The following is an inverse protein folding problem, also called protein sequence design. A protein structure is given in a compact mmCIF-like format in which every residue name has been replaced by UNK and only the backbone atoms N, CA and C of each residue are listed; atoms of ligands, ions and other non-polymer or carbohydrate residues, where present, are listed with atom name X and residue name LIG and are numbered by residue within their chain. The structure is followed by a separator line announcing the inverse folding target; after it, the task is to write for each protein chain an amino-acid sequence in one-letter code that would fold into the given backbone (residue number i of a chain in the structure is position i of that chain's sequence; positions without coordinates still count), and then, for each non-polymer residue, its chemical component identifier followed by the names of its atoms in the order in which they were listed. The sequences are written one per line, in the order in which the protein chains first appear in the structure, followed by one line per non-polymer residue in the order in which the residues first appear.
data_IF_926726859518
#
_entry.id   IF_926726859518
#
_cell.length_a   1.000
_cell.length_b   1.000
_cell.length_c   1.000
_cell.angle_alpha   90.00
_cell.angle_beta   90.00
_cell.angle_gamma   90.00
#
_symmetry.space_group_name_H-M   'P 1'
#
loop_
_entity.id
_entity.type
_entity.pdbx_description
1 polymer ?
#
# COMPACT_ATOMS: atom_id res chain seq x y z
N UNK A 1 18.43 -1.20 -1.09
CA UNK A 1 16.65 -2.16 -0.26
C UNK A 1 17.29 -2.04 1.25
N UNK A 2 15.92 -0.98 1.63
CA UNK A 2 15.43 -1.19 3.11
C UNK A 2 15.36 -2.82 3.33
N UNK A 3 15.98 -3.71 4.25
CA UNK A 3 15.73 -5.31 4.33
C UNK A 3 14.38 -5.46 5.41
N UNK A 4 12.68 -4.86 5.05
CA UNK A 4 11.61 -5.24 6.01
C UNK A 4 11.73 -6.58 6.40
N UNK A 5 11.59 -6.66 7.48
CA UNK A 5 11.23 -8.50 8.16
C UNK A 5 9.85 -9.24 7.36
N UNK A 6 9.39 -8.22 7.05
CA UNK A 6 7.87 -9.22 6.63
C UNK A 6 6.80 -7.68 6.10
N UNK A 7 5.44 -8.33 5.59
CA UNK A 7 4.64 -7.63 5.89
C UNK A 7 3.79 -7.35 7.74
N UNK A 8 3.16 -6.29 7.60
CA UNK A 8 2.67 -6.77 8.58
C UNK A 8 1.39 -7.17 8.66
N UNK A 9 0.54 -7.73 9.66
CA UNK A 9 -0.46 -8.42 9.66
C UNK A 9 -1.90 -7.35 9.17
N UNK A 10 -2.80 -7.86 8.38
CA UNK A 10 -3.94 -6.96 7.54
C UNK A 10 -4.71 -6.17 8.36
N UNK A 11 -4.90 -6.69 9.61
CA UNK A 11 -5.75 -6.11 10.81
C UNK A 11 -4.98 -4.55 11.08
N UNK A 12 -3.81 -4.84 11.18
CA UNK A 12 -2.60 -3.33 11.51
C UNK A 12 -2.49 -2.85 10.15
N UNK A 13 -1.99 -3.27 9.11
CA UNK A 13 -2.10 -2.82 8.07
C UNK A 13 -3.94 -1.57 7.85
N UNK A 14 -4.94 -2.33 7.75
CA UNK A 14 -5.84 -1.41 7.56
C UNK A 14 -6.05 -0.51 8.81
N UNK A 15 -5.79 -0.78 10.33
CA UNK A 15 -6.33 0.10 11.67
C UNK A 15 -4.46 1.51 11.22
N UNK A 16 -3.76 1.04 11.09
CA UNK A 16 -2.89 2.24 10.49
C UNK A 16 -3.04 2.93 9.45
N UNK A 17 -3.59 2.78 8.18
CA UNK A 17 -3.83 3.39 6.88
C UNK A 17 -5.33 4.35 7.46
N UNK A 18 -6.38 3.76 8.24
CA UNK A 18 -7.47 4.62 8.31
C UNK A 18 -6.98 5.55 9.13
N UNK A 19 -5.96 5.46 10.43
CA UNK A 19 -5.36 6.12 11.09
C UNK A 19 -4.86 7.06 10.22
N UNK A 20 -3.97 7.03 9.48
CA UNK A 20 -3.10 7.58 8.45
C UNK A 20 -3.88 8.57 7.31
N UNK A 21 -5.85 8.38 7.74
CA UNK A 21 -6.45 9.13 6.16
C UNK A 21 -6.88 8.41 5.39
N UNK A 22 -6.24 7.04 4.71
CA UNK A 22 -6.67 6.57 3.61
C UNK A 22 -7.99 5.33 3.90
N UNK A 23 -8.65 5.75 2.58
CA UNK A 23 -9.60 4.89 2.52
C UNK A 23 -9.39 2.96 2.14
N UNK A 24 -10.25 2.54 3.01
CA UNK A 24 -9.70 1.06 2.92
C UNK A 24 -10.45 0.23 2.03
N UNK A 25 -10.14 -0.37 1.06
CA UNK A 25 -11.41 -1.04 0.36
C UNK A 25 -10.77 -2.80 0.15
N UNK A 26 -11.00 -3.71 1.43
CA UNK A 26 -10.95 -4.72 1.38
C UNK A 26 -11.90 -5.87 0.93
N UNK A 27 -12.77 -5.27 0.28
CA UNK A 27 -14.24 -6.37 -0.03
C UNK A 27 -13.87 -8.05 -1.12
N UNK A 28 -13.20 -7.04 -1.68
CA UNK A 28 -12.62 -8.52 -3.09
C UNK A 28 -11.76 -9.65 -1.86
N UNK A 29 -11.01 -9.15 -0.92
CA UNK A 29 -10.42 -10.12 -0.05
C UNK A 29 -11.34 -10.77 0.78
N UNK A 30 -12.43 -10.14 1.51
CA UNK A 30 -13.59 -10.64 2.98
C UNK A 30 -14.56 -11.64 1.32
N UNK A 31 -15.04 -11.20 0.63
CA UNK A 31 -15.88 -11.90 -0.06
C UNK A 31 -15.41 -12.68 -1.11
N UNK A 32 -14.48 -12.17 -1.50
CA UNK A 32 -14.36 -13.52 -3.11
C UNK A 32 -12.55 -14.09 -2.70
N UNK A 33 -12.28 -13.87 -1.70
CA UNK A 33 -11.15 -14.63 -1.69
C UNK A 33 -9.78 -14.49 -2.42
N UNK A 34 -9.62 -12.87 -3.16
CA UNK A 34 -8.66 -12.31 -3.60
C UNK A 34 -7.69 -12.21 -2.85
N UNK A 35 -6.56 -11.85 -3.11
CA UNK A 35 -5.35 -11.69 -1.91
C UNK A 35 -4.89 -9.98 -2.12
N UNK A 36 -5.90 -9.49 -2.47
CA UNK A 36 -5.58 -7.73 -2.91
C UNK A 36 -6.92 -7.26 -2.10
N UNK A 37 -6.11 -5.71 -1.44
CA UNK A 37 -6.85 -4.50 -0.87
C UNK A 37 -6.42 -3.38 -1.84
N UNK A 38 -7.35 -2.26 -0.99
CA UNK A 38 -6.92 -1.27 -1.59
C UNK A 38 -6.82 -0.22 -1.44
N UNK A 39 -5.84 0.56 -1.04
CA UNK A 39 -6.15 1.59 -0.32
C UNK A 39 -5.82 2.89 -0.79
N UNK A 40 -6.61 4.09 -0.59
CA UNK A 40 -6.49 5.61 -1.55
C UNK A 40 -6.90 6.53 -0.67
N UNK A 41 -6.33 6.91 -1.08
CA UNK A 41 -6.18 8.91 -0.40
C UNK A 41 -6.19 9.64 -1.67
N UNK A 42 -7.15 9.94 -2.26
CA UNK A 42 -7.78 11.01 -3.15
C UNK A 42 -8.04 12.30 -2.45
N UNK A 43 -7.66 12.70 -1.25
CA UNK A 43 -7.68 14.24 -0.94
C UNK A 43 -5.98 15.02 -0.22
N UNK A 44 -5.14 13.90 -0.10
CA UNK A 44 -3.93 14.45 0.26
C UNK A 44 -2.78 14.01 -0.82
N UNK A 45 -2.59 12.79 -1.07
CA UNK A 45 -1.60 12.19 -1.51
C UNK A 45 -2.18 12.34 -3.18
N UNK A 46 -3.11 11.56 -3.56
CA UNK A 46 -4.02 11.27 -4.92
C UNK A 46 -3.35 10.62 -5.26
N UNK A 47 -2.98 9.37 -4.21
CA UNK A 47 -2.73 7.81 -4.73
C UNK A 47 -3.76 6.79 -4.49
N UNK A 48 -3.32 5.60 -5.66
CA UNK A 48 -4.42 4.38 -4.60
C UNK A 48 -2.95 3.21 -5.06
N UNK A 49 -3.43 2.63 -3.26
CA UNK A 49 -2.04 1.39 -3.64
C UNK A 49 -2.69 0.17 -3.65
N UNK A 50 -2.22 -0.80 -4.47
CA UNK A 50 -3.08 -2.01 -4.79
C UNK A 50 -1.71 -2.86 -3.54
N UNK A 51 -2.58 -3.74 -2.75
CA UNK A 51 -1.57 -4.21 -1.75
C UNK A 51 -1.92 -5.52 -1.74
N UNK A 52 -1.03 -6.71 -2.02
CA UNK A 52 -1.11 -8.20 -2.39
C UNK A 52 -0.92 -8.84 -1.19
N UNK A 53 -1.55 -8.81 0.07
CA UNK A 53 -1.10 -9.72 1.57
C UNK A 53 -0.95 -10.31 1.95
N UNK A 54 -0.62 -11.58 0.99
CA UNK A 54 -0.33 -12.74 1.39
C UNK A 54 1.38 -13.21 1.11
N UNK A 55 2.00 -12.20 -0.72
CA UNK A 55 3.08 -11.97 -1.04
C UNK A 55 3.87 -10.52 -0.24
N UNK A 56 2.84 -9.65 -0.30
CA UNK A 56 3.45 -8.31 0.42
C UNK A 56 3.72 -7.54 -0.57
N UNK A 57 3.43 -7.42 -1.80
CA UNK A 57 3.80 -6.99 -3.11
C UNK A 57 2.85 -5.37 -3.09
N UNK A 58 3.44 -4.85 -3.57
CA UNK A 58 2.53 -3.43 -3.92
C UNK A 58 2.30 -2.85 -5.30
N UNK A 59 1.62 -2.54 -5.51
CA UNK A 59 1.57 -1.38 -6.65
C UNK A 59 1.29 0.07 -6.43
N UNK A 60 1.80 1.42 -6.75
CA UNK A 60 1.28 2.59 -6.42
C UNK A 60 0.78 3.29 -7.38
N UNK A 61 -0.38 3.77 -7.89
CA UNK A 61 -1.34 4.38 -8.70
C UNK A 61 -1.55 6.05 -8.50
N UNK A 62 -1.52 7.04 -9.64
CA UNK A 62 -1.68 8.26 -9.21
C UNK A 62 -3.35 7.84 -10.14
N UNK A 63 -4.05 9.01 -10.09
CA UNK A 63 -5.41 9.26 -10.54
C UNK A 63 -4.89 8.98 -12.02
N UNK A 64 -5.77 8.48 -13.12
CA UNK A 64 -5.85 8.62 -14.33
C UNK A 64 -4.57 8.25 -15.11
N UNK A 65 -3.57 7.42 -14.03
CA UNK A 65 -2.44 6.81 -14.84
C UNK A 65 -2.98 5.47 -15.19
N UNK A 66 -2.75 4.68 -16.17
CA UNK A 66 -3.12 3.61 -16.56
C UNK A 66 -1.49 2.05 -16.14
N UNK A 67 -0.68 3.04 -15.58
CA UNK A 67 0.41 2.35 -15.46
C UNK A 67 0.50 2.86 -13.94
N UNK A 68 1.47 1.63 -12.94
CA UNK A 68 1.88 2.02 -11.51
C UNK A 68 3.21 3.17 -11.86
N UNK A 69 2.95 3.91 -11.28
CA UNK A 69 4.19 4.93 -11.13
C UNK A 69 4.71 4.50 -9.57
N UNK A 70 4.67 3.69 -8.71
CA UNK A 70 5.60 2.88 -8.36
C UNK A 70 5.44 1.20 -7.83
N UNK A 71 6.09 0.83 -7.79
CA UNK A 71 6.15 -0.39 -6.53
C UNK A 71 6.95 -0.51 -5.25
N UNK A 72 6.75 -2.02 -4.32
CA UNK A 72 7.43 -2.49 -3.89
C UNK A 72 9.66 -2.99 -4.24
N UNK A 73 9.36 -2.78 -5.31
CA UNK A 73 10.65 -2.59 -6.00
C UNK A 73 11.47 -1.69 -6.28
N UNK A 74 10.75 -0.42 -6.68
CA UNK A 74 11.09 0.96 -6.76
C UNK A 74 11.97 1.49 -5.81
N UNK A 75 13.88 1.67 -6.27
CA UNK A 75 14.60 2.00 -5.75
C UNK A 75 14.34 3.90 -5.37
N UNK A 76 13.87 4.12 -7.01
CA UNK A 76 14.11 5.36 -7.53
C UNK A 76 13.32 6.53 -6.00
N UNK A 77 12.40 6.09 -5.49
CA UNK A 77 11.30 6.95 -4.91
C UNK A 77 11.83 6.37 -3.00
N UNK A 78 13.10 5.69 -2.91
CA UNK A 78 13.55 5.32 -1.58
C UNK A 78 13.66 6.87 -0.93
N UNK A 79 14.02 8.09 -0.96
CA UNK A 79 13.65 9.70 -0.27
C UNK A 79 12.80 10.35 -0.63
N UNK A 80 11.75 9.76 -1.09
CA UNK A 80 10.33 10.50 -1.32
C UNK A 80 9.80 9.71 -0.08
N UNK A 81 9.51 10.94 1.03
CA UNK A 81 8.54 10.95 2.03
C UNK A 81 7.26 9.65 1.89
N UNK A 82 6.55 9.70 0.79
CA UNK A 82 5.38 9.54 0.60
C UNK A 82 5.91 7.85 0.12
N UNK A 83 6.43 7.84 -0.41
CA UNK A 83 6.59 6.20 -0.90
C UNK A 83 7.42 5.68 0.71
N UNK A 84 8.12 6.22 1.49
CA UNK A 84 8.71 6.25 2.85
C UNK A 84 7.01 5.50 3.73
N UNK A 85 6.05 6.27 3.83
CA UNK A 85 5.05 6.15 4.41
C UNK A 85 4.82 5.26 4.00
N UNK A 86 4.38 4.70 2.68
CA UNK A 86 3.58 3.55 2.51
C UNK A 86 4.23 2.11 2.75
N UNK A 87 5.92 2.22 2.95
CA UNK A 87 6.62 0.86 2.99
C UNK A 87 6.62 0.99 4.59
N UNK A 88 7.07 2.13 5.30
CA UNK A 88 6.28 1.78 7.00
C UNK A 88 4.91 1.35 7.45
N UNK A 89 3.84 1.98 6.68
CA UNK A 89 2.23 1.10 6.72
C UNK A 89 2.47 0.02 6.56
N UNK A 90 3.03 -0.55 5.63
CA UNK A 90 3.01 -2.15 5.02
C UNK A 90 3.68 -3.03 5.43
N UNK A 91 4.81 -2.61 5.94
CA UNK A 91 6.14 -3.45 6.10
C UNK A 91 6.70 -3.43 7.62
N UNK A 92 6.96 -4.67 8.35
CA UNK A 92 7.94 -4.56 9.40
C UNK A 92 9.46 -4.69 9.73
N UNK A 93 9.39 -2.64 10.28
CA UNK A 93 10.92 -2.66 10.39
C UNK A 93 11.83 -3.56 11.15
#
# INVERSE_FOLDING_TARGET
MKKFKGLKKLEAIISDAEQQGWEVDATAFEENGSDWIYLRDIYDRLKQVAVNVTSGHFYVYEPFQKKPTATHMSSEFDNEEWYNEILNLLYVS
#
